data_IF_720252613225
#
_entry.id   IF_720252613225
#
_cell.length_a   1.000
_cell.length_b   1.000
_cell.length_c   1.000
_cell.angle_alpha   90.00
_cell.angle_beta   90.00
_cell.angle_gamma   90.00
#
_symmetry.space_group_name_H-M   'P 1'
#
loop_
_entity.id
_entity.type
_entity.pdbx_description
1 polymer ?
#
# COMPACT_ATOMS: atom_id res chain seq x y z
N UNK A 1 19.70 -38.90 34.93
CA UNK A 1 19.20 -37.85 34.21
C UNK A 1 19.07 -37.28 32.87
N UNK A 2 17.42 -37.11 32.44
CA UNK A 2 16.62 -37.08 31.41
C UNK A 2 16.69 -35.69 30.95
N UNK A 3 17.33 -34.59 30.33
CA UNK A 3 17.28 -33.47 29.35
C UNK A 3 15.68 -33.28 29.01
N UNK A 4 14.34 -32.98 29.56
CA UNK A 4 13.45 -32.67 28.77
C UNK A 4 13.27 -31.96 27.49
N UNK A 5 13.47 -32.18 26.42
CA UNK A 5 13.30 -31.48 24.82
C UNK A 5 11.92 -30.49 25.13
N UNK A 6 11.54 -29.68 25.59
CA UNK A 6 10.69 -28.50 25.37
C UNK A 6 10.96 -28.33 23.95
N UNK A 7 9.78 -28.99 23.32
CA UNK A 7 9.68 -28.63 21.73
C UNK A 7 9.10 -27.08 21.63
N UNK A 8 10.29 -26.80 20.94
CA UNK A 8 10.18 -25.27 20.49
C UNK A 8 9.15 -25.16 19.64
N UNK A 9 7.38 -24.58 20.04
CA UNK A 9 6.80 -23.87 19.68
C UNK A 9 7.24 -23.16 18.23
N UNK A 10 7.03 -23.49 16.81
CA UNK A 10 7.10 -22.13 16.10
C UNK A 10 6.73 -20.96 16.38
N UNK A 11 7.70 -19.88 15.57
CA UNK A 11 7.68 -18.91 16.24
C UNK A 11 6.23 -18.51 15.54
N UNK A 12 5.26 -17.54 16.00
CA UNK A 12 4.27 -17.16 15.29
C UNK A 12 4.87 -16.16 13.92
N UNK A 13 3.86 -16.42 13.08
CA UNK A 13 4.89 -15.54 11.87
C UNK A 13 4.93 -14.04 11.82
N UNK A 14 5.90 -13.51 11.99
CA UNK A 14 6.21 -11.92 11.79
C UNK A 14 4.91 -11.60 10.82
N UNK A 15 3.91 -10.37 11.35
CA UNK A 15 2.53 -9.68 10.71
C UNK A 15 3.35 -8.79 9.82
N UNK A 16 4.66 -8.03 10.34
CA UNK A 16 5.29 -7.01 9.08
C UNK A 16 5.92 -7.86 7.92
N UNK A 17 5.86 -9.41 8.12
CA UNK A 17 6.61 -9.74 6.46
C UNK A 17 5.52 -10.67 6.00
N UNK A 18 5.53 -10.10 4.67
CA UNK A 18 4.75 -10.55 3.73
C UNK A 18 4.84 -12.15 3.69
N UNK A 19 3.27 -12.83 3.29
CA UNK A 19 3.23 -14.18 2.98
C UNK A 19 3.50 -14.59 1.33
N UNK A 20 3.83 -16.32 1.71
CA UNK A 20 4.14 -16.34 0.47
C UNK A 20 3.03 -16.34 -0.68
N UNK A 21 1.90 -16.56 -0.18
CA UNK A 21 0.86 -15.75 -1.66
C UNK A 21 1.16 -14.92 -1.97
N UNK A 22 1.32 -13.71 -1.18
CA UNK A 22 1.65 -12.03 -1.21
C UNK A 22 2.61 -11.78 -2.20
N UNK A 23 3.63 -12.67 -1.70
CA UNK A 23 5.52 -12.78 -2.73
C UNK A 23 5.00 -13.16 -3.66
N UNK A 24 4.46 -14.18 -4.63
CA UNK A 24 3.84 -15.02 -5.57
C UNK A 24 2.51 -13.84 -6.25
N UNK A 25 2.00 -13.30 -5.64
CA UNK A 25 1.20 -12.11 -6.52
C UNK A 25 1.87 -11.17 -6.87
N UNK A 26 3.07 -10.49 -5.93
CA UNK A 26 3.74 -9.60 -6.46
C UNK A 26 4.62 -9.43 -7.56
N UNK A 27 5.19 -10.65 -7.72
CA UNK A 27 5.70 -11.81 -8.76
C UNK A 27 5.58 -11.12 -9.69
N UNK A 28 3.96 -11.75 -9.71
CA UNK A 28 3.43 -12.36 -11.17
C UNK A 28 2.70 -10.86 -11.92
N UNK A 29 2.35 -9.73 -10.75
CA UNK A 29 2.06 -8.56 -11.62
C UNK A 29 3.16 -7.48 -11.90
N UNK A 30 4.20 -8.13 -11.37
CA UNK A 30 5.50 -7.12 -11.76
C UNK A 30 6.13 -8.03 -13.24
N UNK A 31 5.44 -8.82 -13.13
CA UNK A 31 5.87 -9.81 -14.54
C UNK A 31 5.15 -8.70 -15.64
N UNK A 32 3.35 -8.52 -15.49
CA UNK A 32 2.48 -7.99 -16.09
C UNK A 32 2.90 -6.57 -16.56
N UNK A 33 3.09 -5.80 -15.57
CA UNK A 33 3.50 -3.95 -15.09
C UNK A 33 4.86 -3.49 -15.93
N UNK A 34 5.74 -4.76 -16.30
CA UNK A 34 7.04 -4.92 -17.20
C UNK A 34 6.55 -4.58 -18.56
N UNK A 35 5.86 -5.87 -18.72
CA UNK A 35 5.22 -6.32 -20.13
C UNK A 35 4.22 -5.10 -20.96
N UNK A 36 3.91 -4.30 -19.86
CA UNK A 36 3.11 -3.01 -19.94
C UNK A 36 4.15 -1.37 -20.29
N UNK A 37 4.79 -1.39 -19.53
CA UNK A 37 5.94 -0.30 -19.36
C UNK A 37 6.75 -0.59 -20.76
N UNK A 38 6.86 -1.55 -21.25
CA UNK A 38 7.42 -2.14 -22.44
C UNK A 38 6.63 -1.80 -23.50
N UNK A 39 5.32 -2.14 -24.14
CA UNK A 39 4.61 -1.87 -24.84
C UNK A 39 4.38 -0.58 -24.87
N UNK A 40 4.55 0.38 -23.53
CA UNK A 40 3.92 1.83 -23.49
C UNK A 40 5.42 2.24 -24.45
N UNK A 41 6.31 1.98 -24.04
CA UNK A 41 7.63 2.74 -24.79
C UNK A 41 8.00 2.44 -25.96
N UNK A 42 6.58 1.50 -26.66
CA UNK A 42 6.60 1.62 -28.00
C UNK A 42 5.14 1.82 -28.34
N UNK A 43 4.79 3.20 -27.96
CA UNK A 43 3.12 3.85 -27.98
C UNK A 43 2.26 2.53 -28.31
N UNK A 44 2.26 1.33 -27.39
CA UNK A 44 1.31 0.70 -27.44
C UNK A 44 0.45 0.46 -26.09
N UNK A 45 -0.67 0.33 -25.62
CA UNK A 45 -1.56 -0.24 -24.50
C UNK A 45 -1.95 -1.41 -24.52
N UNK A 46 -1.89 -2.07 -23.93
CA UNK A 46 -1.55 -3.39 -23.56
C UNK A 46 -3.41 -3.49 -22.52
N UNK A 47 -4.17 -4.20 -22.90
CA UNK A 47 -5.83 -4.45 -22.80
C UNK A 47 -5.41 -5.17 -20.69
N UNK A 48 -6.00 -4.93 -19.78
CA UNK A 48 -5.71 -5.15 -18.77
C UNK A 48 -6.89 -6.81 -18.79
N UNK A 49 -6.43 -7.41 -18.48
CA UNK A 49 -6.67 -8.99 -18.41
C UNK A 49 -7.56 -9.44 -16.87
N UNK A 50 -8.94 -10.53 -17.35
CA UNK A 50 -9.46 -10.45 -16.27
C UNK A 50 -8.49 -10.70 -14.65
N UNK A 51 -7.29 -12.18 -15.18
CA UNK A 51 -6.75 -12.44 -14.49
C UNK A 51 -5.92 -11.19 -13.68
N UNK A 52 -5.53 -10.57 -14.38
CA UNK A 52 -4.73 -9.35 -13.72
C UNK A 52 -5.60 -8.52 -13.07
N UNK A 53 -6.89 -8.33 -13.13
CA UNK A 53 -7.90 -7.72 -12.40
C UNK A 53 -8.05 -8.24 -11.47
N UNK A 54 -7.72 -9.55 -11.11
CA UNK A 54 -8.04 -10.47 -9.70
C UNK A 54 -6.89 -10.30 -8.95
N UNK A 55 -5.82 -10.70 -9.76
CA UNK A 55 -4.20 -10.37 -8.88
C UNK A 55 -4.49 -8.90 -8.45
N UNK A 56 -4.79 -7.90 -9.18
CA UNK A 56 -4.46 -6.46 -8.38
C UNK A 56 -5.61 -6.62 -7.28
N UNK A 57 -6.15 -7.35 -7.66
CA UNK A 57 -7.84 -7.51 -6.46
C UNK A 57 -7.38 -8.15 -4.88
N UNK A 58 -6.18 -9.02 -5.41
CA UNK A 58 -5.89 -9.83 -4.16
C UNK A 58 -4.92 -9.44 -3.79
N UNK A 59 -3.77 -8.27 -4.32
CA UNK A 59 -3.05 -7.75 -3.34
C UNK A 59 -3.41 -6.32 -2.90
N UNK A 60 -4.93 -6.09 -3.16
CA UNK A 60 -5.19 -4.74 -2.49
C UNK A 60 -5.52 -5.46 -1.32
N UNK A 61 -6.39 -6.51 -1.01
CA UNK A 61 -6.64 -7.14 0.04
C UNK A 61 -5.32 -6.73 0.98
N UNK A 62 -4.30 -7.60 0.41
CA UNK A 62 -3.12 -8.03 1.64
C UNK A 62 -2.21 -6.23 2.03
N UNK A 63 -2.14 -5.53 0.91
CA UNK A 63 -2.03 -4.04 1.35
C UNK A 63 -2.82 -3.56 2.23
N UNK A 64 -4.51 -3.77 2.04
CA UNK A 64 -5.20 -3.16 3.08
C UNK A 64 -5.33 -4.04 4.66
N UNK A 65 -4.59 -5.01 5.00
CA UNK A 65 -4.41 -5.28 5.89
C UNK A 65 -2.94 -4.68 6.29
N UNK A 66 -2.03 -4.72 5.94
CA UNK A 66 -0.92 -4.64 5.85
C UNK A 66 -0.99 -2.69 6.69
N UNK A 67 -1.48 -2.20 5.65
CA UNK A 67 -1.95 -0.79 6.69
C UNK A 67 -2.53 -0.14 7.50
N UNK A 68 -3.22 -1.23 7.96
CA UNK A 68 -3.82 -1.67 9.47
C UNK A 68 -3.05 -2.48 10.55
N UNK A 69 -2.04 -3.10 9.93
CA UNK A 69 -0.87 -3.73 10.90
C UNK A 69 0.63 -2.82 11.54
N UNK A 70 0.38 -2.40 12.85
CA UNK A 70 1.47 -1.40 12.99
C UNK A 70 2.72 -2.08 12.52
N UNK A 71 4.07 -0.99 12.31
CA UNK A 71 5.69 -1.53 11.99
C UNK A 71 5.33 -2.18 10.31
N UNK A 72 4.02 -2.28 9.59
CA UNK A 72 4.43 -2.08 8.12
C UNK A 72 4.77 -0.92 7.81
N UNK A 73 5.29 -1.03 6.83
CA UNK A 73 5.78 0.44 5.63
C UNK A 73 4.60 0.41 5.81
N UNK A 74 3.59 -0.17 4.73
CA UNK A 74 2.46 0.38 4.63
C UNK A 74 1.09 0.72 5.45
N UNK A 75 1.49 0.68 6.59
CA UNK A 75 0.81 1.27 7.95
C UNK A 75 1.92 3.06 8.27
N UNK A 76 2.92 3.27 8.18
CA UNK A 76 3.90 4.11 8.30
C UNK A 76 3.25 4.83 7.19
N UNK A 77 3.08 4.86 5.77
CA UNK A 77 3.24 5.48 4.45
C UNK A 77 1.74 6.34 4.90
N UNK A 78 0.50 4.97 5.43
CA UNK A 78 -0.99 5.49 5.55
C UNK A 78 -1.13 6.53 6.64
N UNK A 79 -0.13 6.43 7.53
CA UNK A 79 -0.28 7.55 8.83
C UNK A 79 0.35 8.81 8.30
N UNK A 80 1.13 8.85 7.65
CA UNK A 80 2.04 10.17 6.60
C UNK A 80 0.74 10.46 5.69
N UNK A 81 0.05 10.09 4.99
CA UNK A 81 -1.25 10.45 3.98
C UNK A 81 -2.15 11.03 4.95
N UNK A 82 -2.28 10.52 6.15
CA UNK A 82 -3.47 11.32 7.00
C UNK A 82 -3.02 12.67 7.78
N UNK A 83 -1.59 12.35 7.73
CA UNK A 83 -1.22 13.86 8.38
C UNK A 83 -1.17 14.47 7.30
N UNK A 84 -0.93 14.60 6.42
CA UNK A 84 -0.66 15.35 4.87
C UNK A 84 -2.04 15.78 4.49
N UNK A 85 -3.33 14.79 4.96
CA UNK A 85 -4.59 15.47 4.38
C UNK A 85 -4.42 16.54 5.58
N UNK A 86 -4.52 15.86 6.36
CA UNK A 86 -5.04 17.15 8.01
C UNK A 86 -4.19 18.30 7.71
N UNK A 87 -3.05 18.15 6.81
CA UNK A 87 -2.56 19.77 6.53
C UNK A 87 -3.31 20.21 5.33
N UNK A 88 -3.64 19.53 4.32
CA UNK A 88 -4.76 20.10 3.21
C UNK A 88 -5.33 20.45 3.62
N UNK A 89 -6.26 20.14 4.42
CA UNK A 89 -7.79 20.48 5.12
C UNK A 89 -7.16 21.97 5.49
N UNK A 90 -6.51 21.92 6.67
CA UNK A 90 -6.21 22.85 7.55
C UNK A 90 -5.96 24.13 6.60
N UNK A 91 -5.15 23.65 5.58
CA UNK A 91 -4.56 25.23 4.53
C UNK A 91 -5.74 25.52 3.80
N UNK A 92 -6.72 24.36 3.18
CA UNK A 92 -7.75 24.83 2.54
C UNK A 92 -9.03 25.56 3.64
N UNK A 93 -9.12 24.89 5.06
CA UNK A 93 -9.92 26.48 5.73
C UNK A 93 -9.67 27.51 5.75
N UNK A 94 -8.25 27.74 6.20
CA UNK A 94 -7.50 29.07 6.50
C UNK A 94 -7.55 29.66 5.13
N UNK A 95 -7.42 29.36 4.20
CA UNK A 95 -7.13 30.32 2.76
C UNK A 95 -9.10 30.44 2.17
N UNK A 96 -10.26 30.20 2.78
CA UNK A 96 -11.20 30.35 2.30
C UNK A 96 -11.89 30.77 3.47
N UNK A 97 -11.20 30.89 4.67
CA UNK A 97 -12.13 31.51 6.18
C UNK A 97 -12.72 33.01 5.57
N UNK A 98 -13.84 33.13 5.76
CA UNK A 98 -14.46 34.68 5.52
C UNK A 98 -14.01 35.68 6.39
N UNK A 99 -13.79 34.78 7.85
CA UNK A 99 -13.48 36.37 8.54
C UNK A 99 -11.57 36.56 8.42
N UNK A 100 -10.50 35.93 7.46
CA UNK A 100 -9.50 35.94 7.26
C UNK A 100 -9.55 37.06 5.17
N UNK A 101 -10.21 35.87 4.71
CA UNK A 101 -10.15 36.81 3.42
C UNK A 101 -10.40 38.40 3.02
N UNK A 102 -9.65 38.75 2.69
CA UNK A 102 -9.98 40.36 2.60
C UNK A 102 -9.54 40.54 1.08
N UNK A 103 -10.60 41.29 0.69
CA UNK A 103 -10.76 41.98 -0.77
C UNK A 103 -9.29 42.52 -1.08
N UNK A 104 -8.13 42.30 -0.54
CA UNK A 104 -6.92 42.22 -1.12
C UNK A 104 -6.44 40.75 -1.84
N UNK A 105 -6.66 39.70 -1.58
CA UNK A 105 -6.37 38.94 -1.55
C UNK A 105 -6.58 38.03 -3.46
N UNK A 106 -6.98 39.36 -3.99
CA UNK A 106 -7.09 39.28 -5.40
C UNK A 106 -6.17 39.81 -6.15
#
# INVERSE_FOLDING_TARGET
MGKSQKRRQPAKPDPAKPSVEELEIRRKLGKQDAQRAEAEKQGRKLKVSQEERELRAKQGKFMRVRSKTPGTPEYLNRQRQREAAKTDEAIWNSAHDPETFNSDDW
#
